data_IF_815870973192
#
_entry.id   IF_815870973192
#
_cell.length_a   1.000
_cell.length_b   1.000
_cell.length_c   1.000
_cell.angle_alpha   90.00
_cell.angle_beta   90.00
_cell.angle_gamma   90.00
#
_symmetry.space_group_name_H-M   'P 1'
#
loop_
_entity.id
_entity.type
_entity.pdbx_description
1 polymer ?
#
# COMPACT_ATOMS: atom_id res chain seq x y z
N UNK A 1 -20.41 -14.28 -8.81
CA UNK A 1 -20.39 -12.91 -7.88
C UNK A 1 -19.12 -12.66 -7.33
N UNK A 2 -19.24 -11.39 -7.52
CA UNK A 2 -17.88 -10.88 -7.35
C UNK A 2 -17.45 -10.46 -5.31
N UNK A 3 -16.85 -11.29 -5.22
CA UNK A 3 -16.25 -10.45 -3.26
C UNK A 3 -15.35 -9.82 -3.68
N UNK A 4 -15.33 -8.46 -2.65
CA UNK A 4 -14.00 -7.73 -2.57
C UNK A 4 -12.83 -8.54 -1.72
N UNK A 5 -11.32 -8.39 -2.60
CA UNK A 5 -10.69 -9.08 -1.81
C UNK A 5 -9.94 -8.13 -1.33
N UNK A 6 -9.61 -7.76 -0.09
CA UNK A 6 -8.22 -6.82 0.12
C UNK A 6 -7.04 -7.28 0.74
N UNK A 7 -6.16 -6.77 -0.01
CA UNK A 7 -5.11 -7.30 -0.14
C UNK A 7 -4.18 -6.27 1.27
N UNK A 8 -3.90 -6.34 2.23
CA UNK A 8 -3.03 -5.70 3.10
C UNK A 8 -1.27 -5.60 3.12
N UNK A 9 -1.15 -4.68 2.67
CA UNK A 9 0.57 -4.42 2.93
C UNK A 9 1.08 -3.68 3.52
N UNK A 10 1.87 -4.40 4.40
CA UNK A 10 2.89 -2.97 5.36
C UNK A 10 3.88 -2.57 4.65
N UNK A 11 4.25 -1.11 5.35
CA UNK A 11 4.93 -0.42 4.01
C UNK A 11 6.35 -0.12 5.54
N UNK A 12 7.24 -0.18 5.30
CA UNK A 12 8.27 0.72 6.13
C UNK A 12 9.67 0.47 5.26
N UNK A 13 10.20 2.06 5.01
CA UNK A 13 11.10 1.95 4.29
C UNK A 13 11.12 1.11 3.36
N UNK A 14 10.34 0.69 2.62
CA UNK A 14 10.18 -0.44 1.45
C UNK A 14 10.44 0.68 -0.18
N UNK A 15 10.95 2.10 0.54
CA UNK A 15 10.84 2.20 -1.43
C UNK A 15 11.66 1.76 -2.78
N UNK A 16 12.37 0.92 -2.20
CA UNK A 16 13.49 0.21 -3.45
C UNK A 16 12.17 -1.18 -3.98
N UNK A 17 11.61 -1.05 -3.16
CA UNK A 17 10.30 -2.61 -4.31
C UNK A 17 8.71 -2.28 -3.48
N UNK A 18 8.65 -1.09 -3.65
CA UNK A 18 7.42 -1.19 -3.44
C UNK A 18 6.78 -0.63 -4.76
N UNK A 19 7.00 -0.14 -5.42
CA UNK A 19 6.46 0.17 -6.82
C UNK A 19 6.25 -1.48 -7.35
N UNK A 20 7.58 -2.16 -7.36
CA UNK A 20 7.52 -3.56 -7.86
C UNK A 20 6.24 -4.00 -7.20
N UNK A 21 5.88 -4.02 -6.49
CA UNK A 21 4.85 -5.23 -5.20
C UNK A 21 3.86 -4.53 -5.40
N UNK A 22 3.65 -3.02 -5.66
CA UNK A 22 2.37 -2.36 -5.90
C UNK A 22 1.81 -2.81 -7.22
N UNK A 23 2.66 -2.93 -7.96
CA UNK A 23 2.26 -2.69 -10.18
C UNK A 23 1.99 -4.36 -9.75
N UNK A 24 2.80 -5.02 -9.01
CA UNK A 24 2.04 -6.74 -9.34
C UNK A 24 0.87 -6.74 -8.95
N UNK A 25 0.42 -6.11 -8.03
CA UNK A 25 -0.89 -6.56 -7.06
C UNK A 25 -1.13 -5.73 -8.14
N UNK A 26 -1.75 -4.56 -8.79
CA UNK A 26 -2.42 -4.06 -9.41
C UNK A 26 -2.67 -4.68 -10.65
N UNK A 27 -1.64 -5.87 -10.97
CA UNK A 27 -1.54 -6.59 -12.62
C UNK A 27 -2.74 -7.65 -12.43
N UNK A 28 -2.72 -7.75 -11.28
CA UNK A 28 -3.86 -9.27 -10.81
C UNK A 28 -4.98 -9.21 -12.53
N UNK A 29 -5.21 -10.62 -12.14
CA UNK A 29 -6.69 -10.52 -12.87
C UNK A 29 -7.67 -10.14 -12.51
N UNK A 30 -7.40 -10.38 -11.17
CA UNK A 30 -8.96 -9.91 -10.11
C UNK A 30 -9.43 -8.82 -10.70
N UNK A 31 -10.18 -8.12 -10.92
CA UNK A 31 -10.29 -6.48 -10.64
C UNK A 31 -11.10 -5.80 -9.24
N UNK A 32 -11.77 -6.92 -8.81
CA UNK A 32 -12.65 -6.79 -7.62
C UNK A 32 -11.38 -6.90 -6.68
N UNK A 33 -10.26 -6.09 -6.16
CA UNK A 33 -9.37 -6.22 -5.20
C UNK A 33 -9.12 -4.59 -4.59
N UNK A 34 -9.20 -4.50 -3.14
CA UNK A 34 -8.76 -3.29 -2.65
C UNK A 34 -7.28 -3.87 -2.50
N UNK A 35 -6.26 -2.63 -2.49
CA UNK A 35 -4.71 -2.62 -2.25
C UNK A 35 -5.07 -1.77 -0.59
N UNK A 36 -4.32 -2.36 0.31
CA UNK A 36 -4.51 -1.04 1.43
C UNK A 36 -2.94 -1.01 1.93
N UNK A 37 -2.14 -0.23 1.56
CA UNK A 37 -0.89 0.44 2.23
C UNK A 37 -0.74 0.79 3.14
N UNK A 38 -0.06 0.24 4.03
CA UNK A 38 -0.16 0.85 5.69
C UNK A 38 1.18 1.03 6.04
N UNK A 39 1.30 2.37 5.79
CA UNK A 39 2.96 2.81 5.80
C UNK A 39 3.33 3.38 7.54
N UNK A 40 3.84 2.86 7.92
CA UNK A 40 4.03 2.86 9.33
C UNK A 40 5.69 3.20 10.15
N UNK A 41 4.98 4.29 9.78
CA UNK A 41 6.28 5.73 9.79
C UNK A 41 7.64 5.76 9.24
N UNK A 42 7.90 5.11 8.18
CA UNK A 42 8.35 5.23 6.85
C UNK A 42 9.14 6.89 6.64
N UNK A 43 10.20 6.61 6.79
CA UNK A 43 11.19 7.79 6.54
C UNK A 43 12.00 8.16 5.64
N UNK A 44 12.14 6.90 4.38
CA UNK A 44 12.11 7.57 2.64
C UNK A 44 11.38 7.20 2.14
N UNK A 45 11.03 7.51 0.81
CA UNK A 45 10.32 7.30 -0.17
C UNK A 45 8.98 6.98 -0.22
N UNK A 46 8.74 5.60 0.72
CA UNK A 46 7.72 5.35 0.42
C UNK A 46 6.58 6.08 0.57
N UNK A 47 6.48 7.03 1.44
CA UNK A 47 4.97 7.69 1.86
C UNK A 47 4.78 8.34 0.12
N UNK A 48 5.53 9.05 -0.22
CA UNK A 48 5.42 9.66 -1.29
C UNK A 48 4.86 8.27 -2.95
N UNK A 49 5.79 7.42 -2.81
CA UNK A 49 4.96 6.40 -3.54
C UNK A 49 3.90 5.77 -3.59
N UNK A 50 3.90 5.35 -1.92
CA UNK A 50 2.14 5.56 -1.66
C UNK A 50 1.08 5.97 -1.87
N UNK A 51 1.26 7.21 -2.02
CA UNK A 51 0.19 8.48 -2.07
C UNK A 51 0.00 8.42 -4.11
N UNK A 52 1.19 8.25 -4.19
CA UNK A 52 1.05 8.45 -5.72
C UNK A 52 0.23 7.14 -6.43
N UNK A 53 0.35 6.24 -6.17
CA UNK A 53 -0.51 5.40 -6.18
C UNK A 53 -1.71 5.28 -6.40
N UNK A 54 -2.29 6.11 -4.90
CA UNK A 54 -3.85 6.03 -4.61
C UNK A 54 -4.33 6.81 -5.07
N UNK A 55 -3.56 8.02 -5.97
CA UNK A 55 -4.09 8.93 -6.74
C UNK A 55 -4.23 8.68 -8.03
N UNK A 56 -3.85 7.69 -8.44
CA UNK A 56 -3.95 7.23 -9.86
C UNK A 56 -4.50 5.53 -9.86
N UNK A 57 -4.73 5.10 -8.94
CA UNK A 57 -5.69 4.47 -8.72
C UNK A 57 -6.73 3.80 -7.43
N UNK A 58 -8.05 4.06 -8.07
CA UNK A 58 -9.00 4.12 -7.10
C UNK A 58 -9.20 3.20 -5.70
N UNK A 59 -8.47 1.79 -6.47
CA UNK A 59 -8.52 0.87 -5.81
C UNK A 59 -7.39 0.64 -4.72
N UNK A 60 -6.59 1.71 -4.26
CA UNK A 60 -5.51 1.56 -3.72
C UNK A 60 -5.74 2.60 -2.74
N UNK A 61 -5.92 2.09 -0.92
CA UNK A 61 -5.94 2.78 -0.17
C UNK A 61 -4.88 2.87 0.87
N UNK A 62 -4.12 4.58 0.85
CA UNK A 62 -2.95 4.18 2.20
C UNK A 62 -2.91 5.06 3.38
N UNK A 63 -2.87 4.22 3.79
CA UNK A 63 -2.77 4.49 5.90
C UNK A 63 -2.01 5.18 6.32
N UNK A 64 -1.45 6.26 6.69
CA UNK A 64 -0.18 6.46 7.38
C UNK A 64 -0.09 6.42 9.14
N UNK A 65 0.87 6.07 9.67
CA UNK A 65 0.58 5.51 10.95
C UNK A 65 1.97 6.09 11.91
N UNK A 66 2.02 6.88 12.51
CA UNK A 66 3.63 7.17 13.23
C UNK A 66 3.99 5.68 13.73
N UNK A 67 5.35 5.68 13.62
CA UNK A 67 6.23 4.51 14.29
C UNK A 67 6.57 5.00 15.36
N UNK A 68 5.99 4.39 16.48
CA UNK A 68 5.71 5.36 17.72
C UNK A 68 6.84 4.30 18.75
N UNK A 69 7.05 3.04 17.94
CA UNK A 69 7.59 2.17 18.49
C UNK A 69 6.66 1.75 19.95
N UNK A 70 5.85 2.00 20.13
CA UNK A 70 5.47 1.41 21.21
C UNK A 70 4.35 0.67 21.12
N UNK A 71 4.61 -0.79 21.17
CA UNK A 71 3.10 -1.41 21.50
C UNK A 71 2.30 -1.19 23.06
N UNK A 72 1.82 -0.19 23.37
CA UNK A 72 1.43 -0.50 24.49
C UNK A 72 -0.36 -1.42 24.61
#
# INVERSE_FOLDING_TARGET
>A
MDELISVIVPIYNTEKYLVECVESLRKQTYSNIEIILVDDGSTDASIEICDEFAEKDSRVKVFHKKNEGVAV
#
